data_IF_130306497746
#
_entry.id   IF_130306497746
#
_cell.length_a   1.000
_cell.length_b   1.000
_cell.length_c   1.000
_cell.angle_alpha   90.00
_cell.angle_beta   90.00
_cell.angle_gamma   90.00
#
_symmetry.space_group_name_H-M   'P 1'
#
loop_
_entity.id
_entity.type
_entity.pdbx_description
1 polymer ?
#
# COMPACT_ATOMS: atom_id res chain seq x y z
N UNK A 1 1.25 -17.25 -16.72
CA UNK A 1 0.85 -15.79 -17.08
C UNK A 1 1.39 -15.41 -15.64
N UNK A 2 2.52 -14.96 -15.79
CA UNK A 2 3.24 -13.59 -14.63
C UNK A 2 2.48 -12.83 -14.57
N UNK A 3 1.53 -13.14 -13.35
CA UNK A 3 0.99 -11.78 -12.32
C UNK A 3 1.49 -10.26 -12.47
N UNK A 4 1.55 -9.57 -13.38
CA UNK A 4 2.14 -8.16 -13.29
C UNK A 4 1.63 -7.48 -12.10
N UNK A 5 2.67 -7.24 -11.61
CA UNK A 5 3.13 -6.77 -10.22
C UNK A 5 2.70 -4.90 -10.38
N UNK A 6 3.49 -4.27 -11.42
CA UNK A 6 3.40 -2.90 -11.48
C UNK A 6 2.17 -1.93 -11.50
N UNK A 7 0.92 -2.67 -10.98
CA UNK A 7 -0.12 -2.28 -10.75
C UNK A 7 0.26 -1.42 -9.05
N UNK A 8 0.96 -2.61 -8.17
CA UNK A 8 1.36 -1.80 -7.08
C UNK A 8 2.31 -0.99 -6.93
N UNK A 9 3.13 -0.77 -7.72
CA UNK A 9 3.72 0.74 -7.38
C UNK A 9 2.94 1.69 -7.88
N UNK A 10 1.53 1.49 -8.46
CA UNK A 10 0.84 3.06 -8.91
C UNK A 10 0.41 3.46 -7.40
N UNK A 11 0.35 2.88 -5.88
CA UNK A 11 0.31 3.12 -5.08
C UNK A 11 1.40 2.84 -3.78
N UNK A 12 1.85 1.91 -3.90
CA UNK A 12 2.79 1.53 -3.35
C UNK A 12 4.45 1.80 -3.76
N UNK A 13 5.10 2.10 -2.53
CA UNK A 13 6.83 2.31 -3.26
C UNK A 13 7.23 0.64 -3.68
N UNK A 14 8.53 1.00 -3.97
CA UNK A 14 8.86 -0.74 -4.14
C UNK A 14 9.46 -0.94 -2.69
N UNK A 15 9.96 -2.25 -2.65
CA UNK A 15 10.15 -2.56 -1.37
C UNK A 15 11.47 -2.53 -0.92
N UNK A 16 11.42 -1.83 0.18
CA UNK A 16 12.32 -1.22 0.95
C UNK A 16 12.81 -1.84 2.34
N UNK A 17 13.64 -2.18 2.78
CA UNK A 17 14.08 -1.76 4.07
C UNK A 17 14.24 -0.35 4.68
N UNK A 18 13.43 -0.86 6.35
CA UNK A 18 13.35 0.38 6.82
C UNK A 18 13.43 0.11 8.05
N UNK A 19 14.11 1.08 8.93
CA UNK A 19 14.36 0.85 10.59
C UNK A 19 13.46 1.57 11.52
N UNK A 20 12.92 0.94 12.26
CA UNK A 20 12.40 1.60 12.81
C UNK A 20 12.79 1.59 14.35
N UNK A 21 12.57 3.05 14.73
CA UNK A 21 13.33 3.27 16.30
C UNK A 21 12.66 3.85 17.47
N UNK A 22 12.49 2.57 18.48
CA UNK A 22 10.85 3.23 19.24
C UNK A 22 11.92 4.31 20.18
N UNK A 23 10.76 5.30 20.70
CA UNK A 23 11.35 6.52 21.22
C UNK A 23 10.89 6.31 22.97
N UNK A 24 10.41 4.87 23.36
CA UNK A 24 10.38 4.71 24.73
C UNK A 24 10.40 3.51 25.27
N UNK A 25 11.29 2.98 25.60
CA UNK A 25 12.16 1.70 25.32
C UNK A 25 13.49 1.59 25.72
N UNK A 26 14.06 0.72 26.56
CA UNK A 26 15.66 0.93 27.14
C UNK A 26 16.13 0.62 25.96
N UNK A 27 17.25 1.21 26.00
CA UNK A 27 17.95 1.79 24.43
C UNK A 27 18.41 0.99 23.79
N UNK A 28 18.57 0.84 22.44
CA UNK A 28 18.33 0.57 21.11
C UNK A 28 18.08 -0.51 20.89
N UNK A 29 16.61 -0.61 21.00
CA UNK A 29 15.96 -1.71 20.67
C UNK A 29 15.19 -1.36 18.36
N UNK A 30 16.16 -1.83 17.86
CA UNK A 30 15.75 -1.26 16.64
C UNK A 30 14.89 -2.38 15.99
N UNK A 31 13.98 -1.97 15.46
CA UNK A 31 13.39 -2.82 14.50
C UNK A 31 13.14 -3.02 13.18
N UNK A 32 14.18 -3.77 12.36
CA UNK A 32 14.29 -3.68 10.85
C UNK A 32 13.74 -4.53 10.03
N UNK A 33 12.84 -3.93 9.28
CA UNK A 33 11.66 -4.84 8.44
C UNK A 33 11.82 -4.31 7.04
N UNK A 34 11.50 -5.40 6.02
CA UNK A 34 11.47 -5.01 4.30
C UNK A 34 9.93 -5.36 4.83
N UNK A 35 9.81 -4.23 3.46
CA UNK A 35 7.92 -3.92 2.93
C UNK A 35 7.94 -2.78 2.34
N UNK A 36 6.50 -1.98 1.81
CA UNK A 36 6.04 -1.68 1.29
C UNK A 36 5.77 -0.22 1.67
N UNK A 37 5.97 0.91 1.32
CA UNK A 37 5.44 2.26 2.05
C UNK A 37 3.77 2.06 1.04
N UNK A 38 2.83 2.71 1.37
CA UNK A 38 1.79 3.34 0.38
C UNK A 38 1.89 4.56 0.99
N UNK A 39 2.40 5.62 -0.31
CA UNK A 39 2.89 6.90 -0.20
C UNK A 39 1.28 7.58 -0.21
N UNK A 40 0.33 7.22 -0.38
CA UNK A 40 -0.76 7.89 0.32
C UNK A 40 -0.88 8.13 1.87
N UNK A 41 -1.02 6.64 2.16
CA UNK A 41 -1.03 6.67 3.70
C UNK A 41 -0.08 7.28 4.90
N UNK A 42 1.24 7.26 3.32
CA UNK A 42 2.25 7.78 4.58
C UNK A 42 2.40 9.94 4.35
N UNK A 43 1.76 10.03 3.29
CA UNK A 43 1.63 11.81 2.98
C UNK A 43 0.68 12.31 3.72
N UNK A 44 -0.46 11.38 4.08
CA UNK A 44 -1.62 11.76 5.09
C UNK A 44 -1.58 11.87 6.67
N UNK A 45 -0.87 13.50 6.39
CA UNK A 45 -1.13 13.70 7.93
C UNK A 45 -1.60 13.31 8.89
N UNK A 46 -3.23 13.34 8.80
CA UNK A 46 -4.12 13.09 9.41
C UNK A 46 -3.69 11.40 10.25
N UNK A 47 -3.94 10.35 9.07
CA UNK A 47 -3.72 9.52 9.40
C UNK A 47 -1.82 9.36 10.18
N UNK A 48 -1.45 9.65 9.62
CA UNK A 48 0.43 9.56 10.66
C UNK A 48 -0.45 9.80 11.89
N UNK A 49 -0.72 10.95 12.30
CA UNK A 49 -1.13 11.60 13.48
C UNK A 49 -1.94 10.71 14.31
N UNK A 50 -2.53 9.75 13.85
CA UNK A 50 -3.65 9.08 14.58
C UNK A 50 -2.74 7.82 14.74
N UNK A 51 -2.37 7.29 13.92
CA UNK A 51 -1.62 5.85 13.73
C UNK A 51 -0.21 5.70 13.55
N UNK A 52 0.50 6.85 13.46
CA UNK A 52 1.84 6.79 13.22
C UNK A 52 2.18 5.86 12.01
N UNK A 53 3.33 6.95 11.76
CA UNK A 53 3.81 6.04 9.94
C UNK A 53 3.85 4.70 10.26
N UNK A 54 4.01 3.80 11.16
CA UNK A 54 4.78 2.33 10.62
C UNK A 54 3.06 1.52 9.72
N UNK A 55 2.13 2.29 10.52
CA UNK A 55 0.86 1.57 9.88
C UNK A 55 0.51 1.69 8.55
N UNK A 56 1.04 2.81 8.16
CA UNK A 56 1.64 2.87 6.22
C UNK A 56 2.34 2.31 5.89
N UNK A 57 3.47 1.51 6.67
CA UNK A 57 4.22 0.46 6.04
C UNK A 57 3.72 -1.11 5.73
N UNK A 58 3.76 -1.32 4.86
CA UNK A 58 3.40 -2.72 4.62
C UNK A 58 4.22 -3.75 4.58
N UNK A 59 4.30 -4.92 5.25
CA UNK A 59 5.29 -5.85 5.16
C UNK A 59 4.82 -7.57 4.67
N UNK A 60 3.41 -7.10 4.36
CA UNK A 60 2.60 -8.30 3.96
C UNK A 60 3.07 -8.53 2.43
N UNK A 61 2.22 -9.94 1.64
CA UNK A 61 2.34 -10.20 0.79
C UNK A 61 1.48 -9.50 -0.51
N UNK A 62 1.94 -9.36 -2.10
CA UNK A 62 1.49 -8.58 -2.88
C UNK A 62 -0.36 -8.86 -2.87
N UNK A 63 -0.73 -9.83 -2.32
CA UNK A 63 -2.47 -9.78 -2.04
C UNK A 63 -2.78 -8.90 -1.26
N UNK A 64 -2.46 -8.84 -0.05
CA UNK A 64 -2.49 -8.12 0.71
C UNK A 64 -2.41 -6.72 0.87
N UNK A 65 -1.46 -6.28 0.03
CA UNK A 65 -1.55 -4.74 -1.05
C UNK A 65 -2.19 -4.36 -1.87
N UNK A 66 -3.24 -5.90 -2.44
CA UNK A 66 -4.28 -5.33 -3.02
C UNK A 66 -4.92 -5.00 -2.66
N UNK A 67 -5.71 -5.49 -1.32
CA UNK A 67 -6.88 -5.64 -0.81
C UNK A 67 -6.79 -4.27 -0.18
N UNK A 68 -5.24 -3.71 0.61
CA UNK A 68 -5.24 -1.86 0.74
C UNK A 68 -5.66 -1.43 -0.40
N UNK A 69 -5.35 -1.75 -1.66
CA UNK A 69 -5.45 -0.54 -2.74
C UNK A 69 -6.97 -0.28 -3.13
N UNK A 70 -8.08 -1.39 -2.38
CA UNK A 70 -9.40 -0.85 -2.32
C UNK A 70 -9.90 0.40 -1.70
N UNK A 71 -9.12 0.72 -0.67
CA UNK A 71 -9.04 1.31 -0.13
C UNK A 71 -9.06 2.84 -0.91
N UNK A 72 -8.28 3.19 -1.20
CA UNK A 72 -7.45 3.95 -2.61
C UNK A 72 -7.65 3.33 -3.90
N UNK A 73 -8.85 2.75 -4.65
CA UNK A 73 -9.12 2.69 -5.77
C UNK A 73 -9.42 3.36 -6.42
N UNK A 74 -10.16 4.68 -6.64
CA UNK A 74 -10.43 5.91 -7.44
C UNK A 74 -8.97 6.38 -8.17
N UNK A 75 -7.88 6.54 -7.03
CA UNK A 75 -6.78 7.30 -7.09
C UNK A 75 -5.78 6.08 -7.99
N UNK A 76 -5.97 4.48 -7.64
CA UNK A 76 -5.33 3.56 -8.43
C UNK A 76 -6.16 3.57 -9.92
N UNK A 77 -7.31 3.65 -10.30
CA UNK A 77 -8.22 3.53 -11.10
C UNK A 77 -7.13 4.50 -11.86
N UNK A 78 -7.32 5.98 -11.60
CA UNK A 78 -6.58 7.23 -12.45
C UNK A 78 -5.01 6.74 -12.30
N UNK A 79 -4.77 6.27 -11.80
CA UNK A 79 -2.93 6.26 -11.81
C UNK A 79 -2.56 5.25 -12.98
N UNK A 80 -3.66 4.01 -12.92
CA UNK A 80 -3.01 2.53 -13.59
C UNK A 80 -4.09 3.07 -15.13
N UNK A 81 -5.11 4.03 -15.33
CA UNK A 81 -5.25 4.60 -16.77
C UNK A 81 -4.39 5.24 -17.02
N UNK A 82 -3.42 6.40 -16.61
CA UNK A 82 -2.40 7.29 -17.18
C UNK A 82 -1.31 6.43 -17.74
N UNK A 83 -0.69 5.28 -16.61
CA UNK A 83 0.37 4.49 -16.99
C UNK A 83 0.35 3.45 -17.53
N UNK A 84 -1.19 3.40 -18.89
CA UNK A 84 -1.25 2.30 -19.44
C UNK A 84 -1.49 1.01 -18.76
N UNK A 85 -1.87 0.84 -17.88
CA UNK A 85 -1.66 -0.95 -16.67
C UNK A 85 -2.88 -0.68 -16.43
N UNK A 86 -3.03 -2.17 -17.01
CA UNK A 86 -4.18 -2.76 -16.57
C UNK A 86 -4.35 -3.32 -14.88
N UNK A 87 -5.42 -2.90 -14.78
CA UNK A 87 -6.14 -2.77 -13.47
C UNK A 87 -6.46 -4.22 -13.14
N UNK A 88 -5.60 -4.42 -11.91
CA UNK A 88 -5.90 -5.69 -11.17
C UNK A 88 -7.17 -6.10 -11.01
N UNK A 89 -8.22 -7.62 -11.12
CA UNK A 89 -9.31 -7.70 -10.83
C UNK A 89 -9.44 -7.94 -8.88
N UNK A 90 -8.12 -8.06 -8.32
CA UNK A 90 -7.86 -8.21 -7.03
C UNK A 90 -7.86 -6.89 -6.28
N UNK A 91 -7.33 -5.72 -7.04
CA UNK A 91 -7.35 -4.72 -6.54
C UNK A 91 -8.87 -3.91 -6.54
N UNK A 92 -9.62 -4.44 -7.70
CA UNK A 92 -11.49 -3.82 -8.06
C UNK A 92 -12.27 -4.03 -6.49
N UNK A 93 -12.47 -3.14 -5.88
CA UNK A 93 -13.70 -3.03 -5.06
C UNK A 93 -14.91 -3.97 -5.49
N UNK A 94 -15.64 -4.90 -4.42
CA UNK A 94 -16.32 -5.70 -5.26
C UNK A 94 -17.91 -5.71 -5.54
N UNK A 95 -18.02 -3.92 -4.80
CA UNK A 95 -19.44 -3.19 -4.93
C UNK A 95 -19.17 -2.71 -6.42
N UNK A 96 -18.14 -2.59 -7.10
CA UNK A 96 -18.08 -2.63 -8.78
C UNK A 96 -18.52 -3.53 -9.70
N UNK A 97 -17.99 -4.94 -9.13
CA UNK A 97 -18.90 -5.99 -9.73
C UNK A 97 -20.13 -6.33 -9.83
N UNK A 98 -20.74 -5.72 -8.95
CA UNK A 98 -22.20 -5.89 -8.70
C UNK A 98 -22.97 -4.97 -9.97
N UNK A 99 -22.28 -3.80 -9.85
CA UNK A 99 -23.33 -2.97 -11.10
C UNK A 99 -22.91 -3.11 -12.28
N UNK A 100 -22.40 -4.30 -12.82
CA UNK A 100 -22.39 -5.14 -14.09
C UNK A 100 -22.97 -6.10 -14.32
N UNK A 101 -23.83 -6.62 -13.31
CA UNK A 101 -25.37 -7.70 -13.32
C UNK A 101 -26.55 -6.98 -13.80
#
# INVERSE_FOLDING_TARGET
KKRNTKDLLTIFSDRVTVRFVRKNGPSNKVDVKTGRWCNVCKEDTAFVAKHGKRKAFHLRSNSSCRQHIRSHYELYKTRCAQQMITENPHAIPRDLFKQKE
#
